data_IF_347688861758
#
_entry.id   IF_347688861758
#
_cell.length_a   1.000
_cell.length_b   1.000
_cell.length_c   1.000
_cell.angle_alpha   90.00
_cell.angle_beta   90.00
_cell.angle_gamma   90.00
#
_symmetry.space_group_name_H-M   'P 1'
#
loop_
_entity.id
_entity.type
_entity.pdbx_description
1 polymer ?
#
# COMPACT_ATOMS: atom_id res chain seq x y z
N UNK A 1 15.02 19.16 10.87
CA UNK A 1 14.45 18.76 9.21
C UNK A 1 15.44 17.31 8.57
N UNK A 2 16.94 17.01 9.01
CA UNK A 2 17.44 16.40 8.56
C UNK A 2 17.01 14.82 8.68
N UNK A 3 16.29 14.46 10.01
CA UNK A 3 15.82 13.33 9.94
C UNK A 3 14.76 12.57 9.24
N UNK A 4 13.23 13.85 9.28
CA UNK A 4 12.84 13.57 8.40
C UNK A 4 12.69 13.25 6.76
N UNK A 5 13.56 13.89 6.72
CA UNK A 5 14.01 13.38 4.67
C UNK A 5 14.88 12.10 4.92
N UNK A 6 15.72 12.05 6.14
CA UNK A 6 16.31 10.46 6.11
C UNK A 6 15.05 9.29 5.68
N UNK A 7 13.87 9.26 7.24
CA UNK A 7 12.91 8.81 6.86
C UNK A 7 12.40 8.73 5.58
N UNK A 8 12.07 9.29 4.87
CA UNK A 8 11.82 8.83 3.58
C UNK A 8 12.51 8.29 2.85
N UNK A 9 13.88 8.55 2.88
CA UNK A 9 15.49 7.93 2.26
C UNK A 9 15.28 6.18 2.81
N UNK A 10 15.19 6.39 4.08
CA UNK A 10 14.96 4.80 4.60
C UNK A 10 13.62 4.02 3.66
N UNK A 11 12.73 4.70 3.51
CA UNK A 11 11.80 4.19 3.09
C UNK A 11 11.96 3.74 1.87
N UNK A 12 12.57 4.68 1.07
CA UNK A 12 12.43 4.31 -0.59
C UNK A 12 13.31 2.96 -0.54
N UNK A 13 14.81 3.06 0.51
CA UNK A 13 15.73 1.82 0.49
C UNK A 13 14.92 0.56 0.91
N UNK A 14 14.18 0.33 2.10
CA UNK A 14 13.41 -0.60 2.20
C UNK A 14 12.52 -1.26 0.73
N UNK A 15 12.16 -0.29 0.44
CA UNK A 15 11.36 -0.73 -0.87
C UNK A 15 11.95 -1.57 -2.12
N UNK A 16 13.24 -1.05 -2.06
CA UNK A 16 14.21 -1.69 -3.37
C UNK A 16 14.98 -2.55 -2.62
N UNK A 17 15.13 -2.87 -1.48
CA UNK A 17 15.72 -4.22 -0.53
C UNK A 17 14.53 -4.97 -0.85
N UNK A 18 13.56 -4.98 -0.30
CA UNK A 18 12.34 -5.75 -0.22
C UNK A 18 12.29 -6.47 -1.56
N UNK A 19 12.16 -5.47 -2.86
CA UNK A 19 11.82 -6.36 -4.10
C UNK A 19 12.93 -7.16 -4.76
N UNK A 20 14.41 -6.30 -4.44
CA UNK A 20 15.13 -7.30 -5.04
C UNK A 20 15.00 -8.83 -4.65
N UNK A 21 15.10 -8.57 -2.94
CA UNK A 21 15.42 -10.17 -2.10
C UNK A 21 14.10 -10.88 -2.36
N UNK A 22 12.92 -10.14 -2.54
CA UNK A 22 11.18 -11.19 -2.42
C UNK A 22 11.26 -11.25 -4.23
N UNK A 23 12.29 -10.87 -5.14
CA UNK A 23 11.72 -10.68 -6.58
C UNK A 23 11.40 -12.04 -7.28
N UNK A 24 11.63 -13.25 -6.99
CA UNK A 24 11.14 -14.45 -7.08
C UNK A 24 9.74 -14.62 -7.14
N UNK A 25 9.01 -13.70 -5.60
CA UNK A 25 7.86 -14.53 -4.86
C UNK A 25 7.20 -13.05 -5.96
N UNK A 26 7.37 -11.86 -5.99
CA UNK A 26 6.88 -10.68 -6.34
C UNK A 26 6.95 -11.38 -8.07
N UNK A 27 7.63 -11.68 -9.04
CA UNK A 27 7.19 -11.92 -10.36
C UNK A 27 5.85 -12.86 -10.59
N UNK A 28 6.05 -14.18 -9.08
CA UNK A 28 5.44 -15.41 -9.31
C UNK A 28 3.94 -14.56 -9.05
N UNK A 29 3.78 -13.76 -8.35
CA UNK A 29 2.44 -13.06 -7.98
C UNK A 29 1.99 -12.01 -8.95
N UNK A 30 2.53 -11.43 -9.53
CA UNK A 30 2.29 -10.67 -10.72
C UNK A 30 2.13 -11.18 -11.70
N UNK A 31 2.62 -12.51 -12.39
CA UNK A 31 2.33 -13.30 -13.03
C UNK A 31 0.95 -14.18 -13.02
N UNK A 32 0.93 -14.13 -11.49
CA UNK A 32 -0.42 -15.05 -11.41
C UNK A 32 -1.64 -13.83 -11.56
N UNK A 33 -1.29 -12.50 -11.63
CA UNK A 33 -2.20 -12.09 -11.37
C UNK A 33 -2.72 -11.23 -12.67
N UNK A 34 -1.72 -11.22 -13.85
CA UNK A 34 -1.23 -11.06 -15.36
C UNK A 34 -2.51 -12.45 -15.96
N UNK A 35 -2.08 -13.61 -15.58
CA UNK A 35 -2.82 -14.70 -16.05
C UNK A 35 -4.26 -14.79 -16.02
N UNK A 36 -4.56 -14.25 -14.60
CA UNK A 36 -6.10 -13.98 -14.52
C UNK A 36 -6.55 -12.81 -15.39
N UNK A 37 -6.06 -11.21 -15.26
CA UNK A 37 -6.45 -10.55 -16.46
C UNK A 37 -6.59 -11.27 -17.66
N UNK A 38 -5.29 -12.07 -18.41
CA UNK A 38 -5.69 -12.92 -19.51
C UNK A 38 -7.12 -13.90 -19.71
N UNK A 39 -6.95 -14.38 -19.02
CA UNK A 39 -7.84 -15.68 -19.37
C UNK A 39 -9.33 -15.21 -18.72
N UNK A 40 -9.82 -13.92 -18.14
CA UNK A 40 -10.66 -13.79 -18.06
C UNK A 40 -11.25 -12.30 -18.60
N UNK A 41 -10.36 -11.95 -18.83
CA UNK A 41 -10.76 -10.62 -20.56
C UNK A 41 -11.45 -11.42 -21.17
N UNK A 42 -10.95 -12.12 -21.75
CA UNK A 42 -12.26 -12.90 -22.88
C UNK A 42 -13.12 -13.70 -22.35
N UNK A 43 -13.84 -13.32 -21.06
CA UNK A 43 -15.13 -13.88 -20.87
C UNK A 43 -16.16 -12.80 -20.71
N UNK A 44 -16.74 -12.65 -21.45
CA UNK A 44 -17.79 -11.46 -21.46
C UNK A 44 -18.67 -11.74 -20.14
N UNK A 45 -19.30 -10.15 -19.69
CA UNK A 45 -20.26 -9.89 -18.30
C UNK A 45 -19.43 -9.79 -16.90
N UNK A 46 -19.76 -10.09 -16.12
CA UNK A 46 -19.38 -9.73 -14.74
C UNK A 46 -17.87 -9.91 -14.34
N UNK A 47 -16.77 -11.21 -14.96
CA UNK A 47 -15.70 -10.81 -14.75
C UNK A 47 -14.91 -9.66 -15.14
N UNK A 48 -15.55 -9.44 -16.63
CA UNK A 48 -14.26 -8.12 -17.34
C UNK A 48 -14.67 -6.94 -16.32
N UNK A 49 -16.19 -6.46 -15.86
CA UNK A 49 -16.70 -5.43 -15.51
C UNK A 49 -15.61 -5.33 -13.70
N UNK A 50 -15.74 -6.51 -12.89
CA UNK A 50 -14.88 -6.28 -12.13
C UNK A 50 -13.01 -6.26 -12.16
N UNK A 51 -12.86 -6.92 -13.45
CA UNK A 51 -11.41 -6.48 -13.81
C UNK A 51 -11.55 -4.86 -14.19
N UNK A 52 -12.32 -3.98 -15.00
CA UNK A 52 -12.32 -3.04 -15.21
C UNK A 52 -12.49 -1.91 -13.99
N UNK A 53 -13.53 -2.32 -13.15
CA UNK A 53 -13.46 -1.90 -12.02
C UNK A 53 -11.89 -1.90 -10.89
N UNK A 54 -11.23 -3.10 -10.94
CA UNK A 54 -10.07 -2.88 -10.04
C UNK A 54 -8.87 -1.67 -10.64
N UNK A 55 -8.78 -1.91 -12.65
CA UNK A 55 -7.81 -1.12 -13.25
C UNK A 55 -8.54 0.27 -12.77
N UNK A 56 -9.88 0.36 -12.86
CA UNK A 56 -10.19 2.24 -12.42
C UNK A 56 -9.43 2.48 -11.28
N UNK A 57 -9.48 1.62 -10.11
CA UNK A 57 -9.47 2.12 -8.76
C UNK A 57 -8.19 2.50 -8.45
N UNK A 58 -7.32 1.54 -9.18
CA UNK A 58 -5.50 1.27 -9.21
C UNK A 58 -5.39 2.68 -10.03
N UNK A 59 -5.88 2.82 -11.20
CA UNK A 59 -5.29 4.32 -11.57
C UNK A 59 -5.76 5.24 -11.04
N UNK A 60 -7.16 5.71 -10.53
CA UNK A 60 -7.25 6.87 -9.63
C UNK A 60 -6.46 6.86 -8.50
N UNK A 61 -6.39 5.56 -7.47
CA UNK A 61 -5.23 5.87 -6.82
C UNK A 61 -3.93 6.27 -6.81
N UNK A 62 -3.36 6.29 -8.30
CA UNK A 62 -2.45 6.08 -9.12
C UNK A 62 -2.35 7.53 -9.15
N UNK A 63 -3.19 8.53 -9.75
CA UNK A 63 -3.50 10.04 -10.09
C UNK A 63 -3.45 10.50 -8.96
N UNK A 64 -4.26 9.89 -7.61
CA UNK A 64 -4.33 10.88 -6.14
C UNK A 64 -2.44 11.25 -6.14
N UNK A 65 -2.44 9.60 -5.45
CA UNK A 65 -0.35 9.86 -5.45
C UNK A 65 0.07 10.74 -6.39
N UNK A 66 0.65 10.78 -7.18
CA UNK A 66 0.92 11.88 -8.05
C UNK A 66 0.98 13.07 -7.95
N UNK A 67 -0.60 13.46 -7.71
CA UNK A 67 -0.73 14.99 -7.29
C UNK A 67 -0.04 15.21 -5.59
N UNK A 68 -0.04 14.08 -4.82
CA UNK A 68 -0.18 13.95 -3.57
C UNK A 68 1.95 14.06 -3.39
N UNK A 69 2.50 13.40 -4.13
CA UNK A 69 4.14 13.24 -4.87
C UNK A 69 4.27 15.46 -5.49
N UNK A 70 4.18 15.60 -5.84
CA UNK A 70 3.93 16.70 -7.05
C UNK A 70 3.84 17.90 -6.01
N UNK A 71 2.76 17.81 -5.21
CA UNK A 71 2.61 19.19 -4.31
C UNK A 71 3.55 19.47 -2.94
N UNK A 72 4.07 18.23 -2.86
CA UNK A 72 5.14 18.33 -1.68
C UNK A 72 6.50 19.18 -2.51
N UNK A 73 7.17 18.44 -3.26
CA UNK A 73 8.02 18.28 -4.16
C UNK A 73 7.90 19.96 -4.45
N UNK A 74 6.80 20.28 -5.22
CA UNK A 74 6.41 21.92 -5.55
C UNK A 74 7.09 22.60 -4.56
N UNK A 75 6.05 22.38 -3.18
CA UNK A 75 6.55 22.95 -2.13
C UNK A 75 7.51 23.41 -1.72
N UNK A 76 8.56 22.41 -2.13
CA UNK A 76 9.95 22.20 -1.26
C UNK A 76 10.51 23.04 -1.87
N UNK A 77 10.82 23.16 -3.70
CA UNK A 77 11.59 24.00 -4.13
C UNK A 77 11.28 24.90 -4.38
N UNK A 78 9.87 25.63 -4.64
CA UNK A 78 8.73 27.17 -4.53
C UNK A 78 9.88 27.85 -3.24
N UNK A 79 9.25 27.09 -1.73
CA UNK A 79 9.60 27.71 -0.82
C UNK A 79 11.18 28.57 -0.37
N UNK A 80 12.57 28.11 -0.88
CA UNK A 80 13.74 28.19 -1.39
C UNK A 80 13.99 29.19 -1.88
N UNK A 81 12.77 29.28 -3.27
CA UNK A 81 13.29 30.36 -4.23
C UNK A 81 12.77 31.77 -4.12
N UNK A 82 11.40 31.41 -3.65
CA UNK A 82 10.97 32.39 -2.80
C UNK A 82 11.55 33.06 -2.23
N UNK A 83 12.20 32.89 -1.18
CA UNK A 83 13.05 33.57 -0.33
C UNK A 83 14.19 34.44 -0.88
N UNK A 84 15.24 33.18 -1.56
CA UNK A 84 16.14 34.19 -2.06
C UNK A 84 15.94 35.32 -3.08
N UNK A 85 14.46 35.44 -3.66
CA UNK A 85 14.01 36.46 -4.43
C UNK A 85 13.52 37.59 -3.45
N UNK A 86 12.46 37.32 -2.62
CA UNK A 86 12.33 38.46 -2.10
C UNK A 86 13.21 38.91 -1.16
N UNK A 87 13.83 37.99 0.00
CA UNK A 87 14.46 38.67 1.02
C UNK A 87 16.33 38.09 0.57
N UNK A 88 16.95 37.93 -0.65
CA UNK A 88 18.00 37.78 -1.23
C UNK A 88 18.93 36.49 0.09
N UNK A 89 18.05 36.19 0.72
CA UNK A 89 18.87 34.97 1.48
C UNK A 89 18.58 33.20 0.77
N UNK A 90 19.84 32.85 0.93
CA UNK A 90 20.44 32.07 0.28
C UNK A 90 20.38 30.90 1.94
N UNK A 91 18.65 30.16 1.10
CA UNK A 91 18.16 29.40 1.50
C UNK A 91 19.11 28.05 1.00
N UNK A 92 19.00 26.50 1.95
CA UNK A 92 19.35 25.14 0.78
C UNK A 92 18.16 24.45 0.93
N UNK A 93 17.81 24.00 0.59
CA UNK A 93 16.44 22.72 -0.04
C UNK A 93 16.52 21.38 0.70
N UNK A 94 18.08 21.10 1.30
CA UNK A 94 18.10 19.86 2.15
C UNK A 94 19.32 20.42 2.48
N UNK A 95 19.08 20.29 4.23
CA UNK A 95 20.80 20.56 4.82
C UNK A 95 21.61 19.53 4.67
N UNK A 96 22.15 19.02 3.29
CA UNK A 96 23.37 17.58 3.81
C UNK A 96 24.33 18.92 3.00
N UNK A 97 25.47 18.97 3.54
CA UNK A 97 26.69 19.45 2.73
C UNK A 97 27.57 18.55 2.19
N UNK A 98 28.22 19.12 0.58
CA UNK A 98 28.78 17.86 -0.11
C UNK A 98 30.28 18.29 0.14
N UNK A 99 31.27 17.79 0.58
CA UNK A 99 32.53 17.90 0.91
C UNK A 99 33.14 18.51 -0.48
N UNK A 100 33.85 19.82 -0.68
CA UNK A 100 34.79 20.02 -1.20
C UNK A 100 33.75 21.23 -2.39
N UNK A 101 32.45 21.23 -2.26
CA UNK A 101 31.63 22.35 -2.13
C UNK A 101 31.09 23.80 -1.49
N UNK A 102 32.34 24.79 -1.49
CA UNK A 102 32.13 26.08 -0.76
C UNK A 102 30.48 26.96 -1.01
N UNK A 103 29.73 26.55 0.43
CA UNK A 103 28.35 26.71 0.12
C UNK A 103 28.49 28.44 0.51
N UNK A 104 29.14 29.28 0.83
CA UNK A 104 29.56 30.31 0.58
C UNK A 104 29.51 31.47 -0.45
N UNK A 105 30.39 30.49 -1.97
CA UNK A 105 30.65 30.76 -2.94
C UNK A 105 29.38 30.94 -3.85
N UNK A 106 28.99 31.88 -4.80
CA UNK A 106 27.70 32.01 -5.60
C UNK A 106 27.73 30.59 -6.49
N UNK A 107 29.23 30.21 -6.74
CA UNK A 107 28.75 29.26 -7.95
C UNK A 107 28.90 27.97 -6.99
N UNK A 108 29.14 27.87 -6.25
CA UNK A 108 29.03 26.54 -4.84
C UNK A 108 27.47 26.41 -4.57
N UNK A 109 26.88 27.18 -4.02
CA UNK A 109 25.62 27.53 -3.63
C UNK A 109 24.81 26.89 -4.92
N UNK A 110 25.18 27.83 -6.13
CA UNK A 110 24.22 27.50 -7.46
C UNK A 110 24.28 25.43 -7.85
N UNK A 111 25.50 25.02 -7.34
CA UNK A 111 25.96 23.48 -7.76
C UNK A 111 24.68 23.13 -6.96
N UNK A 112 24.99 23.40 -5.64
CA UNK A 112 24.28 22.25 -4.59
C UNK A 112 22.88 21.88 -4.83
N UNK A 113 22.20 23.70 -4.79
CA UNK A 113 21.25 24.22 -4.91
C UNK A 113 20.61 22.85 -6.21
N UNK A 114 21.70 22.92 -7.33
CA UNK A 114 20.51 21.98 -8.15
C UNK A 114 20.68 20.45 -8.17
N UNK A 115 21.69 20.41 -7.29
CA UNK A 115 22.13 18.70 -6.75
C UNK A 115 21.04 18.14 -5.91
N UNK A 116 20.97 19.29 -5.04
CA UNK A 116 19.68 19.03 -3.95
C UNK A 116 18.18 19.02 -5.11
N UNK A 117 17.95 19.94 -5.84
CA UNK A 117 16.43 19.67 -6.59
C UNK A 117 16.90 18.31 -7.01
N UNK A 118 17.55 17.49 -7.21
CA UNK A 118 17.66 16.73 -8.50
C UNK A 118 17.45 15.73 -7.76
N UNK A 119 17.94 15.73 -6.45
CA UNK A 119 18.16 14.48 -5.23
C UNK A 119 16.43 14.33 -4.62
N UNK A 120 15.61 15.61 -4.55
CA UNK A 120 13.95 15.91 -4.26
C UNK A 120 13.58 14.61 -5.40
N UNK A 121 13.62 15.28 -6.60
CA UNK A 121 13.39 14.76 -7.93
C UNK A 121 13.29 13.36 -7.96
N UNK A 122 14.41 12.87 -7.97
CA UNK A 122 14.67 11.59 -7.97
C UNK A 122 13.70 10.46 -6.59
N UNK A 123 14.35 10.92 -5.76
CA UNK A 123 13.87 10.23 -4.47
C UNK A 123 12.57 10.05 -3.88
N UNK A 124 12.03 11.40 -4.77
CA UNK A 124 9.83 11.36 -4.64
C UNK A 124 9.75 10.55 -5.82
N UNK A 125 10.18 10.32 -7.01
CA UNK A 125 10.05 9.77 -8.01
C UNK A 125 10.20 8.34 -7.48
N UNK A 126 11.40 7.73 -7.11
CA UNK A 126 11.40 6.37 -6.65
C UNK A 126 11.01 5.93 -5.93
N UNK A 127 10.25 6.47 -4.21
CA UNK A 127 9.46 6.53 -3.50
C UNK A 127 8.16 6.28 -4.07
N UNK A 128 7.53 7.03 -5.07
CA UNK A 128 6.08 7.08 -5.85
C UNK A 128 6.14 5.62 -6.35
N UNK A 129 7.48 5.57 -7.36
CA UNK A 129 7.28 4.17 -7.87
C UNK A 129 7.64 3.01 -6.89
N UNK A 130 7.80 2.78 -5.68
CA UNK A 130 7.77 2.12 -4.98
C UNK A 130 6.57 1.90 -4.12
N UNK A 131 5.82 2.88 -3.92
CA UNK A 131 4.36 2.69 -3.52
C UNK A 131 3.57 2.08 -4.49
N UNK A 132 3.70 2.66 -5.49
CA UNK A 132 2.70 2.47 -6.40
C UNK A 132 2.90 0.74 -6.81
N UNK A 133 3.63 0.32 -7.07
CA UNK A 133 4.25 -1.39 -6.84
C UNK A 133 3.71 -2.01 -6.02
N UNK A 134 3.77 -1.65 -5.13
CA UNK A 134 3.02 -2.28 -3.62
C UNK A 134 1.79 -2.28 -3.90
N UNK A 135 1.14 -1.28 -4.36
CA UNK A 135 -0.16 -1.04 -4.04
C UNK A 135 -0.72 -1.80 -5.07
N UNK A 136 -0.30 -2.19 -6.23
CA UNK A 136 -0.16 -2.91 -7.08
C UNK A 136 -0.69 -4.38 -6.41
N UNK A 137 -0.26 -4.74 -5.59
CA UNK A 137 -0.60 -6.43 -5.12
C UNK A 137 -1.83 -6.34 -4.31
N UNK A 138 -1.75 -4.90 -3.90
CA UNK A 138 -3.09 -5.18 -2.45
C UNK A 138 -4.15 -4.88 -3.53
N UNK A 139 -4.33 -3.91 -4.09
CA UNK A 139 -5.46 -3.35 -4.84
C UNK A 139 -6.13 -4.97 -5.63
N UNK A 140 -5.07 -5.67 -6.14
CA UNK A 140 -5.55 -6.46 -6.72
C UNK A 140 -6.28 -8.12 -6.12
N UNK A 141 -6.17 -8.06 -4.66
CA UNK A 141 -6.53 -9.36 -3.94
C UNK A 141 -8.13 -9.12 -4.00
N UNK A 142 -8.54 -7.72 -3.92
CA UNK A 142 -10.47 -8.32 -3.81
C UNK A 142 -10.52 -8.67 -4.82
N UNK A 143 -9.71 -8.42 -6.53
CA UNK A 143 -10.37 -8.83 -7.32
C UNK A 143 -10.61 -10.31 -7.04
N UNK A 144 -9.46 -11.11 -6.58
CA UNK A 144 -9.34 -13.04 -6.50
C UNK A 144 -10.86 -12.68 -6.00
N UNK A 145 -11.40 -12.61 -4.93
CA UNK A 145 -12.65 -12.63 -3.96
C UNK A 145 -13.92 -12.16 -5.14
N UNK A 146 -14.10 -11.08 -5.85
CA UNK A 146 -14.87 -10.98 -6.65
C UNK A 146 -15.08 -11.99 -7.72
N UNK A 147 -13.92 -12.72 -8.23
CA UNK A 147 -13.87 -13.63 -9.19
C UNK A 147 -14.59 -15.19 -8.47
N UNK A 148 -14.05 -14.86 -7.70
CA UNK A 148 -14.44 -16.40 -6.74
C UNK A 148 -16.39 -16.31 -6.62
N UNK A 149 -16.38 -15.08 -6.24
CA UNK A 149 -18.01 -15.05 -5.94
C UNK A 149 -18.73 -15.61 -7.16
N UNK A 150 -18.25 -14.86 -8.37
CA UNK A 150 -19.02 -15.46 -9.77
C UNK A 150 -18.97 -16.81 -9.92
N UNK A 151 -17.62 -17.39 -9.69
CA UNK A 151 -17.07 -18.64 -9.87
C UNK A 151 -18.47 -19.29 -8.98
N UNK A 152 -18.84 -19.03 -7.22
CA UNK A 152 -19.95 -19.51 -6.30
C UNK A 152 -21.47 -19.74 -7.39
N UNK A 153 -21.77 -18.33 -7.69
CA UNK A 153 -23.15 -18.36 -8.77
C UNK A 153 -23.79 -19.41 -9.95
N UNK A 154 -21.95 -19.65 -10.53
CA UNK A 154 -22.73 -20.70 -11.32
C UNK A 154 -22.66 -22.08 -10.99
N UNK A 155 -21.50 -22.17 -10.05
CA UNK A 155 -21.98 -23.45 -9.00
C UNK A 155 -23.69 -23.83 -8.78
N UNK A 156 -23.95 -22.69 -8.25
CA UNK A 156 -25.15 -22.64 -7.30
C UNK A 156 -26.30 -23.32 -8.75
N UNK A 157 -25.84 -22.44 -9.61
CA UNK A 157 -27.43 -22.61 -10.98
C UNK A 157 -26.77 -23.89 -11.42
N UNK A 158 -25.42 -24.64 -11.76
CA UNK A 158 -26.00 -26.27 -12.07
C UNK A 158 -26.44 -26.88 -10.64
N UNK A 159 -26.28 -26.75 -9.76
CA UNK A 159 -26.62 -27.35 -8.49
C UNK A 159 -28.45 -27.34 -8.51
N UNK A 160 -28.98 -25.87 -8.95
CA UNK A 160 -30.55 -25.46 -8.94
C UNK A 160 -31.16 -26.45 -9.85
N UNK A 161 -30.03 -26.76 -11.84
CA UNK A 161 -30.54 -27.66 -12.80
C UNK A 161 -30.61 -28.75 -12.45
N UNK A 162 -30.02 -29.61 -11.33
CA UNK A 162 -29.56 -30.73 -11.28
C UNK A 162 -29.00 -31.37 -12.09
N UNK A 163 -27.61 -31.00 -12.87
CA UNK A 163 -26.65 -31.41 -13.90
C UNK A 163 -26.01 -32.42 -13.47
N UNK A 164 -25.51 -32.93 -14.28
CA UNK A 164 -24.63 -34.19 -14.09
C UNK A 164 -23.69 -33.49 -13.34
N UNK A 165 -23.61 -35.06 -12.12
CA UNK A 165 -22.41 -34.80 -10.81
C UNK A 165 -21.22 -34.40 -11.24
N UNK A 166 -21.33 -34.98 -12.62
CA UNK A 166 -19.24 -34.46 -13.16
C UNK A 166 -18.94 -33.40 -13.48
N UNK A 167 -20.06 -32.69 -13.70
CA UNK A 167 -19.88 -30.86 -14.18
C UNK A 167 -19.66 -30.02 -13.07
N UNK A 168 -20.56 -30.60 -11.92
CA UNK A 168 -20.74 -29.89 -10.84
C UNK A 168 -19.59 -30.17 -10.17
N UNK A 169 -18.21 -31.76 -9.71
CA UNK A 169 -17.39 -32.09 -9.48
C UNK A 169 -16.77 -31.20 -10.28
N UNK A 170 -16.16 -31.31 -11.23
CA UNK A 170 -15.01 -30.42 -11.92
C UNK A 170 -15.15 -29.20 -11.60
N UNK A 171 -16.32 -28.51 -11.20
CA UNK A 171 -16.39 -26.97 -11.14
C UNK A 171 -16.01 -26.71 -9.53
N UNK A 172 -16.16 -27.30 -8.69
CA UNK A 172 -16.20 -27.91 -7.44
C UNK A 172 -14.48 -27.60 -7.04
N UNK A 173 -13.97 -28.65 -7.70
CA UNK A 173 -12.64 -28.80 -7.81
C UNK A 173 -11.61 -27.36 -8.15
N UNK A 174 -12.56 -27.14 -9.29
CA UNK A 174 -11.51 -25.42 -9.80
C UNK A 174 -12.25 -24.38 -8.72
N UNK A 175 -13.15 -24.08 -8.25
CA UNK A 175 -13.20 -23.31 -6.82
C UNK A 175 -12.46 -23.81 -5.98
N UNK A 176 -12.04 -24.79 -5.31
CA UNK A 176 -11.40 -25.01 -4.66
C UNK A 176 -9.60 -24.68 -5.10
N UNK A 177 -9.52 -25.16 -6.18
CA UNK A 177 -8.13 -24.93 -6.43
C UNK A 177 -7.91 -23.00 -6.46
N UNK A 178 -9.02 -22.58 -7.17
CA UNK A 178 -9.14 -20.71 -6.88
C UNK A 178 -8.72 -20.37 -5.50
N UNK A 179 -9.37 -20.86 -4.31
CA UNK A 179 -9.36 -20.77 -2.83
C UNK A 179 -7.57 -20.79 -2.58
N UNK A 180 -7.35 -22.05 -2.46
CA UNK A 180 -5.60 -22.41 -2.46
C UNK A 180 -4.75 -21.16 -3.73
N UNK A 181 -5.08 -20.75 -4.41
CA UNK A 181 -4.56 -19.29 -5.39
C UNK A 181 -4.81 -18.52 -4.36
N UNK A 182 -5.83 -18.27 -3.79
CA UNK A 182 -6.08 -16.75 -3.11
C UNK A 182 -5.17 -16.69 -1.95
N UNK A 183 -5.16 -17.74 -1.01
CA UNK A 183 -4.50 -17.67 0.36
C UNK A 183 -3.01 -18.04 -0.02
N UNK A 184 -2.57 -18.61 -0.93
CA UNK A 184 -0.81 -18.35 -1.20
C UNK A 184 -1.00 -16.97 -2.10
N UNK A 185 -1.59 -16.44 -2.59
CA UNK A 185 -1.19 -14.85 -2.72
C UNK A 185 -0.96 -13.86 -1.49
N UNK A 186 -2.19 -14.33 -1.22
CA UNK A 186 -2.43 -13.47 0.20
C UNK A 186 -1.15 -13.85 1.42
N UNK A 187 -0.94 -14.98 1.47
CA UNK A 187 0.67 -15.17 2.20
C UNK A 187 1.63 -14.40 1.54
N UNK A 188 1.92 -14.92 0.36
CA UNK A 188 2.99 -14.12 -0.60
C UNK A 188 2.74 -12.53 -0.40
N UNK A 189 2.20 -11.88 -0.13
CA UNK A 189 1.80 -10.52 -0.20
C UNK A 189 2.45 -10.21 1.31
N UNK A 190 1.64 -11.11 2.50
CA UNK A 190 2.41 -10.59 3.66
C UNK A 190 3.65 -10.88 4.28
N UNK A 191 4.25 -11.92 3.18
CA UNK A 191 5.78 -12.05 3.61
C UNK A 191 6.43 -10.95 3.03
N UNK A 192 6.01 -10.03 1.58
CA UNK A 192 7.09 -8.81 0.97
C UNK A 192 5.85 -7.82 1.97
N UNK A 193 4.67 -7.77 2.53
CA UNK A 193 4.81 -6.25 3.48
C UNK A 193 5.46 -6.44 4.86
N UNK A 194 5.65 -7.70 5.25
CA UNK A 194 5.96 -7.48 6.54
C UNK A 194 7.19 -6.28 6.62
N UNK A 195 8.06 -6.69 6.08
CA UNK A 195 9.56 -5.73 6.53
C UNK A 195 9.01 -4.55 5.70
N UNK A 196 8.40 -3.98 5.02
CA UNK A 196 8.05 -2.55 4.03
C UNK A 196 7.38 -1.69 4.96
N UNK A 197 5.76 -2.82 5.57
CA UNK A 197 5.44 -2.12 6.31
C UNK A 197 5.94 -1.49 7.27
N UNK A 198 6.66 -2.18 8.14
CA UNK A 198 7.12 -2.40 9.21
C UNK A 198 8.37 -0.90 9.24
N UNK A 199 9.30 -0.84 8.49
CA UNK A 199 10.21 0.07 7.96
C UNK A 199 9.14 1.82 7.75
N UNK A 200 8.09 1.61 7.03
CA UNK A 200 7.29 2.43 6.32
C UNK A 200 6.44 3.24 8.05
N UNK A 201 6.17 2.08 8.72
CA UNK A 201 4.98 2.25 9.72
C UNK A 201 6.49 3.60 10.63
N UNK A 202 7.00 3.12 11.24
CA UNK A 202 8.21 3.42 11.86
C UNK A 202 9.07 4.96 11.72
N UNK A 203 9.23 4.92 10.62
CA UNK A 203 9.68 5.83 9.89
C UNK A 203 8.85 7.21 9.54
N UNK A 204 7.56 6.90 9.49
CA UNK A 204 6.32 7.62 9.22
C UNK A 204 5.99 8.91 10.63
N UNK A 205 5.86 7.83 11.20
CA UNK A 205 6.23 8.22 13.20
C UNK A 205 7.18 8.91 13.61
N UNK A 206 8.69 8.41 13.37
CA UNK A 206 9.46 9.78 13.59
C UNK A 206 9.66 10.42 12.70
N UNK A 207 8.83 10.95 11.13
CA UNK A 207 9.12 11.84 10.58
C UNK A 207 7.81 12.48 10.53
N UNK A 208 7.22 11.95 11.11
CA UNK A 208 6.00 13.03 11.68
C UNK A 208 6.15 13.88 13.15
N UNK A 209 7.16 12.86 14.30
CA UNK A 209 7.17 13.83 15.53
C UNK A 209 8.40 14.50 15.27
N UNK A 210 8.96 14.35 14.55
CA UNK A 210 10.10 15.39 13.81
C UNK A 210 9.80 16.40 13.40
N UNK A 211 8.88 16.69 12.38
CA UNK A 211 8.30 17.25 11.76
C UNK A 211 7.24 18.45 12.48
N UNK A 212 6.36 18.43 13.54
CA UNK A 212 5.77 18.78 14.58
C UNK A 212 7.05 19.48 15.11
N UNK A 213 8.10 19.06 15.78
CA UNK A 213 9.15 19.55 16.78
C UNK A 213 9.50 21.19 15.75
N UNK A 214 9.73 20.44 14.48
CA UNK A 214 10.39 21.96 13.46
C UNK A 214 9.82 22.95 13.62
N UNK A 215 7.78 22.63 13.58
CA UNK A 215 6.90 23.40 13.59
C UNK A 215 7.06 24.52 15.06
N UNK A 216 7.34 23.68 15.63
CA UNK A 216 6.93 24.11 17.03
C UNK A 216 8.39 25.51 17.35
N UNK A 217 9.60 25.04 16.78
CA UNK A 217 10.94 25.81 16.92
C UNK A 217 10.74 26.88 15.76
N UNK A 218 9.67 26.97 15.19
CA UNK A 218 9.84 27.89 13.54
C UNK A 218 10.83 27.07 12.47
N UNK A 219 11.74 26.74 12.88
CA UNK A 219 12.73 26.58 11.94
C UNK A 219 12.90 25.95 10.37
N UNK A 220 11.48 25.27 10.41
CA UNK A 220 11.21 24.71 8.90
C UNK A 220 10.03 25.17 8.40
N UNK A 221 9.71 26.49 7.72
CA UNK A 221 8.45 27.27 6.93
C UNK A 221 7.28 25.97 6.12
N UNK A 222 8.34 24.74 5.85
CA UNK A 222 7.65 23.45 4.76
C UNK A 222 7.12 22.24 5.74
N UNK A 223 7.87 22.56 6.92
CA UNK A 223 7.02 21.43 7.92
C UNK A 223 5.73 20.93 7.81
N UNK A 224 4.80 22.00 7.31
CA UNK A 224 3.34 21.95 7.41
C UNK A 224 3.17 21.14 6.63
N UNK A 225 3.20 21.19 4.96
CA UNK A 225 2.91 21.07 4.31
C UNK A 225 3.75 19.18 4.10
N UNK A 226 4.55 19.12 4.54
CA UNK A 226 5.14 17.89 4.50
C UNK A 226 4.65 17.00 5.89
N UNK A 227 4.12 17.27 6.68
CA UNK A 227 3.01 16.66 8.02
C UNK A 227 2.00 16.46 7.47
N UNK A 228 1.04 16.90 6.29
CA UNK A 228 -0.09 16.71 5.61
C UNK A 228 0.03 15.62 4.99
N UNK A 229 1.23 15.70 4.20
CA UNK A 229 1.96 14.76 3.13
C UNK A 229 2.20 13.40 4.17
N UNK A 230 3.15 13.44 5.50
CA UNK A 230 3.20 12.39 6.13
C UNK A 230 2.32 11.63 6.49
N UNK A 231 0.70 12.16 6.98
CA UNK A 231 -0.51 12.02 7.29
C UNK A 231 -1.11 10.94 6.38
N UNK A 232 -1.11 11.63 5.12
CA UNK A 232 -1.78 10.96 4.03
C UNK A 232 -1.23 9.69 3.53
N UNK A 233 -0.24 9.55 3.48
CA UNK A 233 1.03 8.13 3.58
C UNK A 233 0.45 7.37 4.40
N UNK A 234 0.59 7.21 5.75
CA UNK A 234 0.15 6.63 6.94
C UNK A 234 -1.10 6.46 6.69
N UNK A 235 -2.27 7.23 6.39
CA UNK A 235 -3.43 6.82 6.51
C UNK A 235 -3.48 5.43 5.20
N UNK A 236 -3.43 6.21 4.03
CA UNK A 236 -2.93 4.94 2.90
C UNK A 236 -2.57 4.00 2.76
N UNK A 237 -1.78 3.93 3.56
CA UNK A 237 -0.89 2.45 4.23
C UNK A 237 -1.41 1.77 5.02
N UNK A 238 -2.60 2.24 5.69
CA UNK A 238 -2.89 1.42 7.29
C UNK A 238 -4.89 1.15 6.29
N UNK A 239 -5.01 2.09 5.29
CA UNK A 239 -6.17 1.52 4.72
C UNK A 239 -6.08 0.87 3.64
N UNK A 240 -4.87 0.19 3.07
CA UNK A 240 -4.61 -0.71 2.39
C UNK A 240 -4.83 -1.74 3.38
N UNK A 241 -4.46 -2.11 4.53
CA UNK A 241 -4.27 -3.44 5.53
C UNK A 241 -5.77 -3.46 5.59
N UNK A 242 -6.05 -2.69 6.14
CA UNK A 242 -7.66 -2.75 6.52
C UNK A 242 -8.75 -2.84 4.83
N UNK A 243 -8.39 -2.69 3.72
CA UNK A 243 -8.87 -3.28 2.37
C UNK A 243 -8.82 -5.23 2.45
N UNK A 244 -7.75 -5.56 3.24
CA UNK A 244 -7.55 -7.13 2.83
C UNK A 244 -8.13 -7.48 3.88
N UNK A 245 -7.99 -7.29 5.14
CA UNK A 245 -8.85 -7.03 6.73
C UNK A 245 -10.03 -7.69 5.78
N UNK A 246 -10.77 -6.42 5.52
CA UNK A 246 -12.40 -6.82 4.70
C UNK A 246 -12.98 -7.48 3.62
N UNK A 247 -11.69 -8.22 3.05
CA UNK A 247 -11.72 -8.72 1.49
C UNK A 247 -11.78 -9.92 2.46
N UNK A 248 -10.91 -10.08 2.98
CA UNK A 248 -10.83 -11.61 4.13
C UNK A 248 -12.37 -12.06 4.53
N UNK A 249 -12.71 -11.17 5.59
CA UNK A 249 -14.19 -11.40 6.26
C UNK A 249 -15.00 -11.56 5.50
N UNK A 250 -15.16 -10.76 4.33
CA UNK A 250 -16.24 -11.03 2.88
C UNK A 250 -16.01 -11.92 2.05
N UNK A 251 -14.76 -12.77 1.99
CA UNK A 251 -14.56 -13.68 1.67
C UNK A 251 -15.04 -15.43 2.49
N UNK A 252 -14.78 -15.10 3.49
CA UNK A 252 -15.44 -15.92 4.28
C UNK A 252 -16.90 -15.87 4.40
N UNK A 253 -17.46 -14.57 4.40
CA UNK A 253 -18.97 -14.66 5.08
C UNK A 253 -19.48 -15.23 3.14
N UNK A 254 -18.88 -14.99 1.90
CA UNK A 254 -19.64 -15.03 0.89
C UNK A 254 -19.45 -17.48 0.97
N UNK A 255 -18.05 -17.93 1.27
CA UNK A 255 -18.16 -19.12 1.31
C UNK A 255 -19.36 -19.70 1.64
N UNK A 256 -19.57 -18.65 3.41
CA UNK A 256 -20.56 -19.91 4.15
C UNK A 256 -22.81 -19.02 3.15
N UNK A 257 -22.81 -17.23 2.92
CA UNK A 257 -23.86 -17.50 2.36
C UNK A 257 -23.88 -17.55 1.16
N UNK A 258 -23.54 -17.07 0.37
CA UNK A 258 -23.83 -17.63 -1.23
C UNK A 258 -23.58 -18.73 -1.80
N UNK A 259 -22.64 -19.78 -1.11
CA UNK A 259 -22.41 -21.01 -1.74
C UNK A 259 -23.80 -21.85 -1.36
N UNK A 260 -24.57 -22.95 -1.99
CA UNK A 260 -26.47 -23.55 -1.71
C UNK A 260 -25.13 -24.47 -0.88
N UNK A 261 -24.27 -24.77 0.16
CA UNK A 261 -23.48 -26.07 0.43
C UNK A 261 -24.53 -27.13 0.97
N UNK A 262 -25.71 -26.90 1.36
CA UNK A 262 -26.81 -27.82 1.83
C UNK A 262 -27.13 -28.68 0.52
N UNK A 263 -27.22 -28.48 -0.69
CA UNK A 263 -27.19 -29.20 -1.57
C UNK A 263 -25.90 -29.97 -2.23
N UNK A 264 -24.71 -29.46 -1.57
CA UNK A 264 -23.72 -30.61 -2.45
C UNK A 264 -23.57 -32.07 -1.64
N UNK A 265 -23.26 -32.62 -2.66
CA UNK A 265 -23.26 -34.33 -2.31
C UNK A 265 -21.93 -34.16 -1.07
N UNK A 266 -22.15 -35.53 0.17
CA UNK A 266 -21.90 -35.18 1.33
C UNK A 266 -20.34 -34.85 1.06
N UNK A 267 -19.34 -35.55 0.49
CA UNK A 267 -17.85 -35.09 0.26
C UNK A 267 -17.37 -34.37 0.33
N UNK A 268 -18.40 -33.13 -1.09
CA UNK A 268 -17.49 -31.68 -0.85
C UNK A 268 -18.22 -31.22 0.44
N UNK A 269 -19.16 -31.44 0.78
CA UNK A 269 -19.75 -30.85 2.02
C UNK A 269 -18.83 -30.85 3.00
N UNK A 270 -17.87 -31.45 3.50
CA UNK A 270 -16.40 -31.57 4.22
C UNK A 270 -15.53 -31.24 4.09
N UNK A 271 -15.48 -30.67 2.50
CA UNK A 271 -14.49 -29.91 2.19
C UNK A 271 -14.74 -28.79 1.54
N UNK A 272 -15.94 -28.61 2.02
CA UNK A 272 -16.63 -26.73 2.06
C UNK A 272 -16.07 -26.48 3.56
N UNK A 273 -16.71 -27.55 4.15
CA UNK A 273 -16.26 -27.10 6.03
C UNK A 273 -14.55 -26.59 5.94
N UNK A 274 -14.05 -27.88 5.60
CA UNK A 274 -12.66 -26.81 5.60
C UNK A 274 -11.75 -26.14 5.18
N UNK A 275 -12.57 -25.68 3.90
CA UNK A 275 -12.15 -24.61 3.19
C UNK A 275 -12.90 -22.99 4.50
N UNK A 276 -14.15 -23.59 4.64
CA UNK A 276 -14.62 -22.19 5.54
C UNK A 276 -13.60 -22.36 7.01
N UNK A 277 -12.83 -23.33 7.46
CA UNK A 277 -12.65 -23.40 8.58
C UNK A 277 -11.00 -22.94 8.45
N UNK A 278 -10.59 -22.42 7.19
CA UNK A 278 -9.67 -22.54 6.45
C UNK A 278 -9.33 -20.55 6.43
N UNK A 279 -10.39 -19.83 5.84
CA UNK A 279 -10.75 -18.60 5.55
C UNK A 279 -10.67 -17.71 6.65
N UNK A 280 -11.72 -19.01 7.73
CA UNK A 280 -11.95 -18.21 8.89
C UNK A 280 -10.60 -17.69 9.46
N UNK A 281 -9.48 -18.51 9.52
CA UNK A 281 -8.13 -18.05 9.96
C UNK A 281 -7.73 -16.80 9.29
N UNK A 282 -8.19 -15.92 9.51
CA UNK A 282 -8.22 -14.73 8.57
C UNK A 282 -6.64 -14.07 8.64
N UNK A 283 -5.71 -13.86 7.45
CA UNK A 283 -4.49 -13.55 6.98
C UNK A 283 -4.67 -11.81 7.01
N UNK A 284 -4.03 -11.09 8.11
CA UNK A 284 -4.07 -10.06 8.40
C UNK A 284 -2.75 -9.48 8.06
N UNK A 285 -2.92 -8.37 7.38
CA UNK A 285 -1.14 -7.73 7.15
C UNK A 285 -0.93 -7.37 7.94
N UNK A 286 0.27 -7.23 8.62
CA UNK A 286 1.12 -7.47 10.19
C UNK A 286 2.56 -6.53 9.88
N UNK A 287 2.83 -5.25 10.35
CA UNK A 287 4.01 -4.53 10.77
C UNK A 287 4.91 -5.55 11.63
N UNK A 288 5.96 -6.58 10.84
CA UNK A 288 6.78 -7.28 11.34
C UNK A 288 6.10 -8.14 12.60
N UNK A 289 4.90 -8.76 12.31
CA UNK A 289 4.42 -9.72 12.99
C UNK A 289 3.50 -8.60 14.22
N UNK A 290 3.97 -7.94 14.41
CA UNK A 290 3.72 -6.95 15.83
C UNK A 290 2.21 -6.15 16.03
N UNK A 291 1.90 -5.83 14.78
CA UNK A 291 1.21 -4.74 14.34
C UNK A 291 0.32 -4.78 13.57
N UNK A 292 -1.15 -4.60 13.21
CA UNK A 292 -1.87 -5.33 12.70
C UNK A 292 -2.08 -3.89 11.45
N UNK A 293 -1.95 -3.84 10.78
CA UNK A 293 -1.74 -3.03 9.04
C UNK A 293 -3.75 -2.70 9.19
N UNK A 294 -4.15 -1.81 10.06
CA UNK A 294 -5.61 -1.36 10.14
C UNK A 294 -5.95 0.16 9.98
N UNK A 295 -6.92 0.54 10.04
CA UNK A 295 -7.52 2.19 9.89
C UNK A 295 -7.37 2.09 11.96
N UNK A 296 -7.79 0.96 12.83
CA UNK A 296 -7.51 1.26 13.82
C UNK A 296 -6.31 1.76 14.36
N UNK A 297 -5.05 1.02 14.08
CA UNK A 297 -3.77 0.77 14.50
C UNK A 297 -3.24 2.81 13.86
N UNK A 298 -4.04 3.55 12.77
CA UNK A 298 -3.44 4.30 12.08
C UNK A 298 -4.19 5.79 12.72
N UNK A 299 -5.35 5.17 13.59
CA UNK A 299 -6.10 6.39 14.71
C UNK A 299 -5.07 6.23 15.96
N UNK A 300 -4.81 5.04 16.64
CA UNK A 300 -3.78 4.66 17.49
C UNK A 300 -2.61 5.51 17.59
N UNK A 301 -1.53 5.09 16.68
CA UNK A 301 -0.58 6.18 16.08
C UNK A 301 -1.05 7.80 16.19
N UNK A 302 -1.73 8.34 15.59
CA UNK A 302 -2.27 9.49 15.79
C UNK A 302 -2.41 10.17 16.85
N UNK A 303 -2.98 9.31 17.92
CA UNK A 303 -2.96 9.30 19.36
C UNK A 303 -1.90 9.67 20.12
N UNK A 304 -0.74 8.69 19.67
CA UNK A 304 0.08 8.72 20.48
C UNK A 304 1.42 9.87 20.02
N UNK A 305 1.34 10.45 18.48
CA UNK A 305 1.71 11.66 18.14
C UNK A 305 1.39 12.58 18.95
N UNK A 306 -0.18 12.84 19.15
CA UNK A 306 -0.65 13.63 19.43
C UNK A 306 -0.31 14.20 20.78
N UNK A 307 -0.18 12.86 21.45
CA UNK A 307 0.15 13.45 23.22
C UNK A 307 1.35 13.72 23.27
N UNK A 308 2.23 13.07 22.46
CA UNK A 308 3.73 13.28 22.69
C UNK A 308 3.94 14.57 21.96
N UNK A 309 3.35 15.66 21.55
CA UNK A 309 2.86 16.51 20.80
C UNK A 309 2.56 17.89 21.96
N UNK A 310 1.88 17.13 22.45
CA UNK A 310 1.04 17.91 23.56
C UNK A 310 1.84 18.53 24.65
N UNK A 311 2.88 17.05 24.90
CA UNK A 311 3.85 16.68 25.90
C UNK A 311 4.92 18.06 25.68
N UNK A 312 5.89 17.72 24.18
CA UNK A 312 6.33 19.09 23.86
C UNK A 312 5.92 20.18 23.89
N UNK A 313 4.29 20.39 23.81
CA UNK A 313 4.30 21.91 24.04
C UNK A 313 4.55 22.43 25.26
N UNK A 314 3.80 21.48 26.23
CA UNK A 314 4.11 21.75 27.23
C UNK A 314 5.42 22.27 27.99
N UNK A 315 6.28 21.14 27.75
CA UNK A 315 7.67 21.86 28.19
C UNK A 315 8.69 22.48 27.20
N UNK A 316 8.35 23.12 26.24
CA UNK A 316 9.35 24.17 25.74
C UNK A 316 8.74 25.60 25.49
#
# INVERSE_FOLDING_TARGET
MAFAVAASAMQGLAKLLTCVTNASLMRNIQGTYEAIYKEYEGRDGEYTKYLHKRINIFWNLMWAFIWVYTSIVTAMICYPLFHFIAYNQKLMVLQFLVPGIDHNSDSGHLMLITLHIMCLIFGAFGNFGGDMYLFLFITNVPLLKDIFKVKFEELNELLLQNVKYEEMHSMFWELLAWHQKYVKILHGTKKVFKTVMFVQLSTACISILCTISCIFMKVWPTAPAYLLYSFIVLYTFCGLGTIVENTNEHFTNEIYSTLLWYKLPVKEQKIVILMLAKSQNELVLTAADVLPLSMATALQLTKGIYSFSMMLFNYL
#
